data_IF_926366471170
#
_entry.id   IF_926366471170
#
_cell.length_a   1.000
_cell.length_b   1.000
_cell.length_c   1.000
_cell.angle_alpha   90.00
_cell.angle_beta   90.00
_cell.angle_gamma   90.00
#
_symmetry.space_group_name_H-M   'P 1'
#
loop_
_entity.id
_entity.type
_entity.pdbx_description
1 polymer ?
#
# COMPACT_ATOMS: atom_id res chain seq x y z
N UNK A 1 -22.70 -6.00 12.18
CA UNK A 1 -22.28 -5.48 13.42
C UNK A 1 -21.64 -6.30 14.26
N UNK A 2 -19.82 -6.00 13.79
CA UNK A 2 -19.34 -6.75 15.12
C UNK A 2 -19.88 -5.51 16.28
N UNK A 3 -19.88 -6.91 17.09
CA UNK A 3 -20.05 -6.12 18.70
C UNK A 3 -18.73 -6.39 19.26
N UNK A 4 -18.12 -5.44 19.88
CA UNK A 4 -16.47 -5.06 20.35
C UNK A 4 -16.12 -6.18 21.44
N UNK A 5 -15.20 -7.03 21.13
CA UNK A 5 -14.43 -8.15 22.07
C UNK A 5 -15.05 -8.03 23.36
N UNK A 6 -16.38 -8.97 23.53
CA UNK A 6 -15.91 -9.51 24.97
C UNK A 6 -15.53 -11.03 24.91
N UNK A 7 -14.47 -11.33 25.59
CA UNK A 7 -14.26 -12.32 25.69
C UNK A 7 -15.91 -13.83 25.65
N UNK A 8 -15.48 -14.71 24.51
CA UNK A 8 -16.33 -15.55 23.94
C UNK A 8 -17.47 -14.82 22.65
N UNK A 9 -17.05 -14.18 22.70
CA UNK A 9 -18.39 -13.36 21.10
C UNK A 9 -17.53 -14.48 19.80
N UNK A 10 -19.02 -14.87 19.16
CA UNK A 10 -18.61 -15.67 18.08
C UNK A 10 -18.57 -14.47 17.45
N UNK A 11 -17.44 -14.88 16.37
CA UNK A 11 -16.56 -13.97 15.11
C UNK A 11 -17.49 -14.63 14.07
N UNK A 12 -18.49 -13.61 12.91
CA UNK A 12 -18.83 -14.35 11.36
C UNK A 12 -17.72 -14.75 10.74
N UNK A 13 -16.85 -16.06 10.69
CA UNK A 13 -15.77 -16.20 9.77
C UNK A 13 -16.22 -15.52 8.07
N UNK A 14 -17.57 -15.23 7.79
CA UNK A 14 -17.70 -15.08 6.40
C UNK A 14 -18.56 -13.99 6.77
N UNK A 15 -18.10 -12.33 6.91
CA UNK A 15 -18.64 -11.35 6.88
C UNK A 15 -18.98 -11.28 5.76
N UNK A 16 -20.66 -10.46 5.36
CA UNK A 16 -21.17 -9.88 4.30
C UNK A 16 -20.53 -8.42 4.14
N UNK A 17 -19.37 -8.94 2.77
CA UNK A 17 -18.64 -7.39 2.65
C UNK A 17 -19.09 -6.99 0.85
N UNK A 18 -20.01 -7.30 0.21
CA UNK A 18 -20.61 -6.48 -0.37
C UNK A 18 -21.15 -5.28 -0.86
N UNK A 19 -21.27 -4.45 0.64
CA UNK A 19 -21.96 -3.13 0.55
C UNK A 19 -21.23 -2.48 1.38
N UNK A 20 -19.88 -2.55 1.70
CA UNK A 20 -18.83 -1.86 2.64
C UNK A 20 -18.12 -1.02 1.76
N UNK A 21 -18.04 -1.14 0.11
CA UNK A 21 -17.78 -0.06 -0.09
C UNK A 21 -18.45 0.99 -0.18
N UNK A 22 -19.44 1.20 -0.86
CA UNK A 22 -20.68 1.65 -0.93
C UNK A 22 -21.25 2.44 -0.18
N UNK A 23 -21.51 2.08 1.34
CA UNK A 23 -21.91 2.43 2.58
C UNK A 23 -20.57 3.21 3.19
N UNK A 24 -19.06 3.06 3.23
CA UNK A 24 -18.39 3.20 4.50
C UNK A 24 -17.71 4.03 3.60
N UNK A 25 -17.19 4.00 2.38
CA UNK A 25 -16.29 4.81 1.72
C UNK A 25 -16.29 6.45 1.22
N UNK A 26 -15.92 7.05 1.37
CA UNK A 26 -15.59 8.62 0.85
C UNK A 26 -15.13 8.78 -0.30
N UNK A 27 -15.90 9.08 -1.46
CA UNK A 27 -15.87 9.41 -2.51
C UNK A 27 -15.25 10.74 -3.13
N UNK A 28 -14.59 10.84 -3.97
CA UNK A 28 -13.97 11.80 -4.40
C UNK A 28 -13.15 11.98 -6.08
N UNK A 29 -13.42 12.47 -6.92
CA UNK A 29 -13.11 12.69 -8.25
C UNK A 29 -12.71 11.42 -8.85
N UNK A 30 -13.93 10.13 -8.35
CA UNK A 30 -13.76 8.42 -8.79
C UNK A 30 -13.23 8.31 -7.94
N UNK A 31 -11.99 8.67 -6.75
CA UNK A 31 -11.99 7.54 -6.35
C UNK A 31 -12.49 7.42 -5.00
N UNK A 32 -12.45 6.08 -4.60
CA UNK A 32 -12.79 5.32 -3.22
C UNK A 32 -12.21 5.50 -2.27
N UNK A 33 -11.77 6.08 -0.83
CA UNK A 33 -11.00 5.70 0.29
C UNK A 33 -11.82 5.25 1.32
N UNK A 34 -11.27 4.13 1.60
CA UNK A 34 -11.71 3.23 2.80
C UNK A 34 -11.15 3.32 3.59
N UNK A 35 -10.75 3.77 5.05
CA UNK A 35 -10.11 3.84 6.04
C UNK A 35 -10.54 2.41 7.05
N UNK A 36 -9.45 1.80 7.63
CA UNK A 36 -9.50 0.64 8.34
C UNK A 36 -9.35 1.75 9.58
N UNK A 37 -10.02 1.48 10.76
CA UNK A 37 -10.12 2.01 11.92
C UNK A 37 -8.46 1.60 12.82
N UNK A 38 -8.25 2.90 13.59
CA UNK A 38 -7.08 2.34 14.42
C UNK A 38 -7.94 2.09 15.87
N UNK A 39 -6.94 1.25 16.11
CA UNK A 39 -7.17 1.16 17.59
C UNK A 39 -7.18 1.79 19.08
N UNK A 40 -8.06 2.44 19.31
CA UNK A 40 -8.36 3.76 19.99
C UNK A 40 -7.92 3.46 21.19
N UNK A 41 -7.54 2.52 22.07
CA UNK A 41 -7.02 2.12 23.09
C UNK A 41 -5.36 1.47 23.41
N UNK A 42 -4.32 1.91 23.80
CA UNK A 42 -3.23 0.99 23.57
C UNK A 42 -3.83 -0.22 24.82
N UNK A 43 -3.65 -1.94 24.71
CA UNK A 43 -4.21 -2.83 25.39
C UNK A 43 -5.31 -3.27 25.20
N UNK A 44 -5.96 -2.66 23.97
CA UNK A 44 -7.46 -3.47 23.64
C UNK A 44 -7.01 -4.58 22.27
N UNK A 45 -7.17 -5.61 22.46
CA UNK A 45 -7.30 -6.68 22.22
C UNK A 45 -6.45 -7.06 20.84
N UNK A 46 -6.56 -8.52 19.93
CA UNK A 46 -6.09 -8.65 18.65
C UNK A 46 -6.66 -8.23 17.96
N UNK A 47 -5.76 -8.06 16.49
CA UNK A 47 -6.05 -7.39 15.42
C UNK A 47 -7.48 -8.83 14.68
N UNK A 48 -7.42 -9.66 15.13
CA UNK A 48 -7.57 -10.75 14.30
C UNK A 48 -8.78 -10.74 13.73
N UNK A 49 -10.36 -9.71 13.96
CA UNK A 49 -11.18 -9.84 13.46
C UNK A 49 -11.16 -8.44 12.55
N UNK A 50 -10.60 -7.63 12.78
CA UNK A 50 -9.97 -6.43 11.29
C UNK A 50 -9.66 -7.22 9.99
N UNK A 51 -8.55 -8.21 10.89
CA UNK A 51 -7.89 -8.83 9.50
C UNK A 51 -8.57 -9.99 8.51
N UNK A 52 -9.70 -10.07 9.41
CA UNK A 52 -10.70 -10.99 9.11
C UNK A 52 -11.66 -10.18 7.61
N UNK A 53 -11.88 -9.11 8.43
CA UNK A 53 -12.79 -8.56 7.39
C UNK A 53 -11.84 -7.65 6.30
N UNK A 54 -11.24 -7.23 6.55
CA UNK A 54 -9.88 -7.04 5.74
C UNK A 54 -9.92 -7.64 4.47
N UNK A 55 -9.38 -9.12 4.71
CA UNK A 55 -9.11 -10.23 3.78
C UNK A 55 -10.60 -10.64 3.08
N UNK A 56 -11.36 -10.50 4.08
CA UNK A 56 -12.81 -10.76 3.05
C UNK A 56 -13.22 -9.35 1.92
N UNK A 57 -13.15 -8.17 2.47
CA UNK A 57 -13.29 -7.39 2.05
C UNK A 57 -12.16 -7.70 0.57
N UNK A 58 -10.94 -7.35 0.57
CA UNK A 58 -10.15 -7.25 -0.84
C UNK A 58 -10.69 -8.35 -1.10
N UNK A 59 -10.83 -9.64 -1.32
CA UNK A 59 -11.39 -10.48 -1.87
C UNK A 59 -12.49 -9.88 -2.40
N UNK A 60 -13.11 -9.62 -2.03
CA UNK A 60 -14.66 -9.30 -2.51
C UNK A 60 -13.95 -8.14 -3.88
N UNK A 61 -13.16 -7.01 -3.31
CA UNK A 61 -12.77 -6.34 -4.28
C UNK A 61 -12.45 -6.18 -5.57
N UNK A 62 -11.44 -7.78 -5.13
CA UNK A 62 -10.40 -8.21 -6.53
C UNK A 62 -11.15 -9.03 -7.49
N UNK A 63 -12.24 -9.94 -7.12
CA UNK A 63 -13.37 -10.74 -7.60
C UNK A 63 -14.49 -9.80 -8.07
N UNK A 64 -15.01 -8.96 -7.92
CA UNK A 64 -15.83 -8.20 -8.83
C UNK A 64 -15.78 -7.29 -9.23
N UNK A 65 -14.65 -6.68 -9.05
CA UNK A 65 -14.90 -5.16 -9.76
C UNK A 65 -13.90 -5.18 -10.64
N UNK A 66 -13.91 -4.16 -11.68
CA UNK A 66 -12.77 -3.93 -12.65
C UNK A 66 -12.54 -2.47 -12.00
N UNK A 67 -11.75 -2.62 -11.10
CA UNK A 67 -11.20 -1.55 -10.26
C UNK A 67 -10.16 -1.78 -9.90
N UNK A 68 -9.26 -1.33 -9.85
CA UNK A 68 -8.02 -0.87 -9.46
C UNK A 68 -7.77 -0.43 -7.60
N UNK A 69 -7.38 -1.62 -6.80
CA UNK A 69 -7.00 -1.35 -5.53
C UNK A 69 -5.82 -1.14 -4.85
N UNK A 70 -5.44 -0.05 -4.32
CA UNK A 70 -4.36 0.50 -3.72
C UNK A 70 -4.57 0.21 -1.97
N UNK A 71 -3.52 -0.98 -1.76
CA UNK A 71 -3.42 -1.39 -0.34
C UNK A 71 -2.39 -0.09 0.63
N UNK A 72 -2.78 0.87 1.06
CA UNK A 72 -1.55 1.78 1.63
C UNK A 72 -1.43 1.45 3.02
N UNK A 73 -0.48 1.06 3.12
CA UNK A 73 0.29 -0.18 4.51
C UNK A 73 1.24 0.65 5.02
N UNK A 74 1.79 0.98 6.32
CA UNK A 74 3.02 0.83 6.93
C UNK A 74 4.09 0.10 6.52
N UNK A 75 5.17 0.27 6.58
CA UNK A 75 6.57 -0.76 6.08
C UNK A 75 6.32 -1.86 7.00
N UNK A 76 5.80 -2.84 6.08
CA UNK A 76 5.99 -4.37 7.24
C UNK A 76 4.70 -5.28 6.32
N UNK A 77 4.86 -6.31 5.95
CA UNK A 77 4.16 -7.23 5.83
C UNK A 77 3.49 -8.09 6.84
N UNK A 78 4.38 -8.08 7.86
CA UNK A 78 3.83 -8.91 9.19
C UNK A 78 2.21 -9.07 9.35
N UNK A 79 1.50 -7.86 8.84
CA UNK A 79 -0.10 -8.06 9.54
C UNK A 79 -0.95 -9.00 8.37
N UNK A 80 -0.03 -9.13 6.99
CA UNK A 80 -0.80 -10.03 6.25
C UNK A 80 -0.65 -11.25 6.50
N UNK A 81 -1.82 -12.27 6.41
CA UNK A 81 -1.26 -13.75 6.68
C UNK A 81 -1.78 -13.75 5.11
N UNK A 82 -1.05 -15.29 4.53
CA UNK A 82 -0.82 -16.11 3.01
C UNK A 82 -2.23 -15.88 2.67
N UNK A 83 -3.36 -15.88 3.20
CA UNK A 83 -5.08 -15.78 2.88
C UNK A 83 -4.88 -14.25 2.18
N UNK A 84 -4.55 -13.05 2.18
CA UNK A 84 -4.88 -11.66 2.22
C UNK A 84 -4.16 -11.76 0.99
N UNK A 85 -2.73 -12.27 0.88
CA UNK A 85 -2.04 -11.84 -0.37
C UNK A 85 -2.31 -12.55 -1.87
N UNK A 86 -3.27 -13.42 -1.33
CA UNK A 86 -3.79 -14.05 -2.60
C UNK A 86 -4.79 -13.26 -3.36
N UNK A 87 -4.33 -12.87 -4.45
CA UNK A 87 -5.35 -12.31 -5.32
C UNK A 87 -4.29 -10.54 -5.28
N UNK A 88 -3.48 -10.26 -4.43
CA UNK A 88 -2.68 -9.07 -5.57
C UNK A 88 -1.86 -9.58 -6.71
N UNK A 89 -1.64 -8.19 -7.66
CA UNK A 89 -0.98 -8.29 -8.73
C UNK A 89 0.44 -8.20 -8.57
N UNK A 90 0.54 -6.95 -7.30
CA UNK A 90 2.05 -6.50 -7.05
C UNK A 90 1.78 -6.22 -6.07
N UNK A 91 3.48 -5.38 -5.03
CA UNK A 91 3.63 -5.12 -4.11
C UNK A 91 4.77 -4.12 -4.49
N UNK A 92 4.78 -2.81 -4.16
CA UNK A 92 5.23 -1.61 -4.39
C UNK A 92 6.10 -1.61 -3.22
N UNK A 93 7.39 -1.19 -3.17
CA UNK A 93 8.03 -1.06 -1.96
C UNK A 93 8.56 0.09 -2.04
N UNK A 94 8.71 1.58 -1.32
CA UNK A 94 9.13 2.51 -1.42
C UNK A 94 9.87 2.61 -0.55
N UNK A 95 11.13 3.64 -1.13
CA UNK A 95 12.58 3.47 -0.83
C UNK A 95 13.03 4.63 -0.54
N UNK A 96 13.98 5.02 0.16
CA UNK A 96 14.38 6.44 0.32
C UNK A 96 16.15 6.18 0.59
N UNK A 97 16.51 7.21 -0.02
CA UNK A 97 18.00 6.97 -0.62
C UNK A 97 18.65 7.19 1.11
N UNK A 98 18.61 5.71 1.55
CA UNK A 98 19.85 5.56 2.95
C UNK A 98 19.58 3.87 3.58
N UNK A 99 20.57 3.44 4.05
CA UNK A 99 20.85 2.44 4.14
C UNK A 99 19.94 1.32 4.89
N UNK A 100 18.94 1.83 5.83
CA UNK A 100 17.85 1.79 6.66
C UNK A 100 16.79 1.50 5.34
N UNK A 101 16.72 2.48 4.55
CA UNK A 101 15.62 2.04 4.03
C UNK A 101 15.86 0.60 2.83
N UNK A 102 17.10 0.73 2.69
CA UNK A 102 17.54 -0.52 1.68
C UNK A 102 17.26 -1.81 2.36
N UNK A 103 17.64 -1.85 3.67
CA UNK A 103 17.67 -3.00 4.43
C UNK A 103 16.44 -3.51 4.80
N UNK A 104 15.55 -2.52 5.10
CA UNK A 104 13.95 -2.87 5.06
C UNK A 104 13.33 -3.39 3.78
N UNK A 105 13.61 -3.21 2.49
CA UNK A 105 13.31 -3.43 1.36
C UNK A 105 13.79 -4.77 1.24
N UNK A 106 14.99 -5.27 1.20
CA UNK A 106 15.35 -6.33 1.62
C UNK A 106 14.72 -7.30 2.24
N UNK A 107 14.45 -6.79 3.29
CA UNK A 107 13.45 -7.37 4.30
C UNK A 107 11.93 -7.98 3.96
N UNK A 108 11.68 -6.69 3.21
CA UNK A 108 10.30 -7.23 2.71
C UNK A 108 10.18 -8.04 1.73
N UNK A 109 11.32 -8.15 0.89
CA UNK A 109 11.17 -8.96 -0.59
C UNK A 109 11.23 -10.48 0.45
N UNK A 110 11.92 -10.36 1.32
CA UNK A 110 11.80 -12.19 1.95
C UNK A 110 10.40 -12.35 2.57
N UNK A 111 10.09 -11.45 3.51
CA UNK A 111 8.75 -11.83 3.19
C UNK A 111 7.73 -11.78 2.78
N UNK A 112 7.90 -11.38 1.38
CA UNK A 112 6.93 -11.19 0.33
C UNK A 112 6.83 -12.42 -0.32
N UNK A 113 8.48 -12.92 -0.23
CA UNK A 113 8.23 -14.73 -0.89
C UNK A 113 7.62 -15.90 -0.02
N UNK A 114 7.75 -15.39 1.19
CA UNK A 114 7.00 -16.34 2.14
C UNK A 114 5.47 -16.14 1.95
N UNK A 115 4.99 -14.99 1.49
CA UNK A 115 2.98 -14.92 1.29
C UNK A 115 3.33 -15.19 -0.42
N UNK A 116 4.27 -15.56 -0.55
CA UNK A 116 4.12 -16.27 -2.42
C UNK A 116 3.61 -14.82 -3.20
N UNK A 117 4.01 -13.67 -2.96
CA UNK A 117 3.67 -12.42 -3.48
C UNK A 117 5.00 -12.56 -5.12
N UNK A 118 4.13 -12.61 -6.32
CA UNK A 118 5.82 -12.76 -7.09
C UNK A 118 5.87 -11.48 -8.17
N UNK A 119 5.21 -10.23 -7.63
CA UNK A 119 6.19 -9.24 -8.59
C UNK A 119 6.08 -8.23 -7.19
N UNK A 120 7.77 -7.75 -6.92
CA UNK A 120 7.77 -6.97 -6.30
C UNK A 120 8.74 -6.27 -7.06
N UNK A 121 8.38 -5.00 -6.90
CA UNK A 121 8.68 -3.54 -7.16
C UNK A 121 9.34 -2.40 -6.37
N UNK A 122 10.27 -1.92 -6.74
CA UNK A 122 10.84 -0.61 -6.28
C UNK A 122 10.49 0.67 -6.61
N UNK A 123 9.96 2.03 -5.57
CA UNK A 123 10.17 3.28 -5.97
C UNK A 123 11.12 3.69 -5.49
N UNK A 124 12.04 4.36 -5.83
CA UNK A 124 12.87 5.33 -5.08
C UNK A 124 11.79 6.91 -4.52
N UNK A 125 12.37 6.84 -3.41
CA UNK A 125 11.45 8.17 -2.98
C UNK A 125 12.41 9.95 -2.37
N UNK A 126 11.85 10.87 -2.36
CA UNK A 126 12.77 12.09 -1.54
C UNK A 126 14.11 11.98 -2.51
N UNK A 127 14.20 11.16 -3.40
CA UNK A 127 15.77 11.17 -5.01
C UNK A 127 16.40 12.97 -4.87
N UNK A 128 17.23 13.22 -4.14
CA UNK A 128 17.60 14.73 -4.92
C UNK A 128 18.97 14.77 -5.37
N UNK A 129 19.43 13.82 -5.87
CA UNK A 129 20.61 14.08 -6.78
C UNK A 129 20.85 12.77 -7.11
N UNK A 130 21.85 12.22 -8.35
CA UNK A 130 22.89 11.06 -9.41
C UNK A 130 23.06 9.84 -7.99
N UNK A 131 23.81 10.44 -6.94
CA UNK A 131 24.38 9.58 -6.06
C UNK A 131 23.53 9.15 -5.20
N UNK A 132 22.01 9.53 -5.42
CA UNK A 132 20.96 8.99 -4.26
C UNK A 132 20.02 7.55 -4.84
N UNK A 133 20.23 8.13 -6.09
CA UNK A 133 19.52 6.69 -7.28
C UNK A 133 20.59 5.94 -7.28
N UNK A 134 22.08 6.20 -7.41
CA UNK A 134 22.81 4.76 -7.29
C UNK A 134 22.30 4.48 -5.99
N UNK A 135 22.98 5.09 -4.89
CA UNK A 135 22.78 4.20 -3.63
C UNK A 135 21.25 3.20 -3.72
N UNK A 136 20.23 3.59 -4.28
CA UNK A 136 18.90 3.04 -4.60
C UNK A 136 19.17 1.77 -4.87
N UNK A 137 19.99 2.07 -6.48
CA UNK A 137 19.80 0.78 -7.65
C UNK A 137 21.06 0.03 -6.90
N UNK A 138 22.03 0.20 -6.47
CA UNK A 138 23.08 -0.65 -6.25
C UNK A 138 23.16 -1.31 -4.98
N UNK A 139 21.87 -0.46 -4.19
CA UNK A 139 22.02 -1.13 -2.73
C UNK A 139 20.69 -2.38 -2.80
N UNK A 140 19.90 -2.45 -4.26
CA UNK A 140 18.39 -3.45 -4.41
C UNK A 140 18.76 -3.78 -6.03
N UNK A 141 19.89 -4.58 -6.32
CA UNK A 141 20.34 -4.63 -7.66
C UNK A 141 19.27 -5.75 -8.08
N UNK A 142 17.95 -7.06 -7.26
CA UNK A 142 17.59 -7.77 -7.38
C UNK A 142 16.06 -7.14 -7.42
N UNK A 143 15.79 -5.94 -7.55
CA UNK A 143 14.32 -5.66 -7.74
C UNK A 143 14.24 -4.64 -8.98
N UNK A 144 12.88 -4.60 -9.41
CA UNK A 144 12.64 -4.03 -10.86
C UNK A 144 12.49 -2.81 -10.21
N UNK A 145 13.31 -1.58 -10.79
CA UNK A 145 12.56 -0.44 -9.88
C UNK A 145 11.32 -0.08 -11.09
N UNK A 146 10.52 0.97 -10.49
CA UNK A 146 9.55 1.55 -11.09
C UNK A 146 9.52 2.94 -11.72
N UNK A 147 10.20 3.69 -10.60
CA UNK A 147 10.66 5.07 -11.06
C UNK A 147 11.07 5.77 -9.67
N UNK A 148 11.60 6.57 -9.64
CA UNK A 148 11.66 8.12 -8.66
C UNK A 148 11.29 9.08 -8.54
N UNK A 149 10.93 9.45 -7.45
CA UNK A 149 9.96 10.61 -6.62
C UNK A 149 11.00 11.70 -6.20
N UNK A 150 11.12 12.69 -6.83
CA UNK A 150 12.40 13.45 -6.42
C UNK A 150 11.66 14.13 -5.13
N UNK A 151 12.42 14.62 -4.08
CA UNK A 151 12.29 15.71 -2.93
C UNK A 151 11.86 16.71 -3.14
N UNK A 152 10.59 16.94 -3.19
CA UNK A 152 9.76 18.56 -3.41
C UNK A 152 9.54 19.03 -2.25
N UNK A 153 9.96 20.08 -1.89
CA UNK A 153 8.90 20.59 -0.78
C UNK A 153 7.85 21.45 -0.97
N UNK A 154 7.11 21.09 -2.13
CA UNK A 154 5.39 21.95 -2.70
C UNK A 154 5.08 20.47 -1.67
N UNK A 155 5.70 19.14 -1.56
CA UNK A 155 4.94 18.30 -0.71
C UNK A 155 4.67 18.44 0.42
N UNK A 156 5.96 18.94 1.03
CA UNK A 156 5.42 19.28 2.59
C UNK A 156 4.78 20.38 3.10
N UNK A 157 4.96 21.80 1.90
CA UNK A 157 3.83 22.74 2.45
C UNK A 157 2.17 22.03 1.81
N UNK A 158 2.10 21.40 1.08
CA UNK A 158 0.69 20.85 0.67
C UNK A 158 0.56 19.98 1.93
N UNK A 159 1.01 19.21 2.40
CA UNK A 159 0.74 18.53 3.61
C UNK A 159 -0.15 19.76 5.27
N UNK A 160 1.10 20.13 4.93
CA UNK A 160 0.48 21.76 5.91
C UNK A 160 -0.64 22.25 5.93
N UNK A 161 -1.04 22.27 4.62
CA UNK A 161 -2.38 22.90 3.82
C UNK A 161 -3.02 22.43 4.18
N UNK A 162 -3.02 20.66 4.22
CA UNK A 162 -4.43 20.10 4.07
C UNK A 162 -4.41 19.56 2.84
N UNK A 163 -3.76 20.13 1.73
CA UNK A 163 -3.78 20.07 0.23
C UNK A 163 -3.28 19.11 -0.37
N UNK A 164 -4.13 18.00 -1.44
CA UNK A 164 -3.27 17.11 -2.29
C UNK A 164 -2.09 17.59 -2.94
N UNK A 165 -1.10 16.80 -2.80
CA UNK A 165 -0.03 17.51 -3.46
C UNK A 165 0.37 16.92 -4.91
N UNK A 166 -0.53 16.44 -5.64
CA UNK A 166 -0.46 16.22 -7.09
C UNK A 166 -1.29 17.01 -7.78
N UNK A 167 -1.98 17.68 -7.64
CA UNK A 167 -2.07 19.21 -8.21
C UNK A 167 -1.35 20.44 -8.04
N UNK A 168 -0.46 20.59 -6.99
CA UNK A 168 0.03 21.56 -6.54
C UNK A 168 1.33 21.47 -7.80
N UNK A 169 2.25 20.49 -8.11
CA UNK A 169 3.59 20.59 -8.91
C UNK A 169 3.32 19.51 -10.14
N UNK A 170 3.21 20.15 -11.36
CA UNK A 170 3.24 19.28 -12.55
C UNK A 170 4.73 18.04 -12.98
N UNK A 171 5.79 18.30 -11.98
CA UNK A 171 6.97 17.18 -11.52
C UNK A 171 6.74 15.91 -11.21
N UNK A 172 5.34 16.08 -10.03
CA UNK A 172 5.04 15.15 -9.21
C UNK A 172 3.93 14.29 -10.14
N UNK A 173 3.16 14.67 -11.18
CA UNK A 173 2.70 14.04 -12.11
C UNK A 173 3.31 13.71 -13.14
N UNK A 174 4.48 14.21 -13.56
CA UNK A 174 5.03 13.01 -14.56
C UNK A 174 5.73 11.83 -13.89
N UNK A 175 6.39 12.11 -12.59
CA UNK A 175 6.93 11.00 -12.03
C UNK A 175 5.86 10.33 -11.67
N UNK A 176 5.08 10.09 -10.69
CA UNK A 176 3.76 8.89 -10.71
C UNK A 176 3.16 8.49 -12.15
N UNK A 177 3.04 9.62 -13.01
CA UNK A 177 2.52 9.12 -14.46
C UNK A 177 3.69 7.77 -15.10
N UNK A 178 5.33 8.42 -15.06
CA UNK A 178 6.50 7.19 -15.21
C UNK A 178 6.17 6.28 -14.69
N UNK A 179 6.26 6.31 -13.26
CA UNK A 179 6.01 4.36 -12.54
C UNK A 179 4.90 4.04 -12.74
N UNK A 180 3.41 4.46 -13.09
CA UNK A 180 2.56 3.73 -13.51
C UNK A 180 2.50 3.23 -14.88
N UNK A 181 3.54 4.00 -16.16
CA UNK A 181 3.42 3.43 -17.00
C UNK A 181 4.46 2.19 -17.19
N UNK A 182 5.18 2.48 -16.36
CA UNK A 182 6.16 1.44 -15.92
C UNK A 182 5.79 0.03 -14.96
N UNK A 183 4.48 0.49 -14.70
CA UNK A 183 4.08 -1.00 -13.83
C UNK A 183 3.53 -1.60 -14.57
N UNK A 184 2.48 -0.84 -15.64
CA UNK A 184 2.03 -1.49 -16.81
C UNK A 184 2.71 -2.21 -17.88
N UNK A 185 3.92 -1.86 -18.14
CA UNK A 185 4.81 -3.26 -18.94
C UNK A 185 5.18 -3.83 -18.25
N UNK A 186 5.50 -3.78 -16.97
CA UNK A 186 5.82 -5.10 -16.32
C UNK A 186 4.38 -6.26 -16.06
N UNK A 187 3.14 -5.92 -16.84
CA UNK A 187 2.07 -6.78 -16.75
C UNK A 187 1.37 -6.82 -15.68
N UNK A 188 1.15 -5.62 -14.93
CA UNK A 188 0.26 -5.07 -13.93
C UNK A 188 -0.67 -4.04 -14.66
N UNK A 189 -1.74 -4.52 -14.69
CA UNK A 189 -2.57 -3.94 -15.96
C UNK A 189 -3.59 -2.86 -14.78
N UNK A 190 -4.38 -1.89 -14.94
CA UNK A 190 -5.64 -1.59 -14.34
C UNK A 190 -6.85 -2.21 -14.09
#
# INVERSE_FOLDING_TARGET
GTTKGQFGGVFKINPQVDDIPDQFAISHEGVKLLILGSIPEGGGGCFCPESTLLKSLLRHLIIKRDEAVILDMEAGLEHLGRGSTAGMDALIVVVEPGQRSIQTAQHIKKLAADLQVKKVFIVGNKVQNESDKELIKNGLPEFDLLGYMSFNTAIIQADKEGRAPYDLDERIKREVEEVLKNLEKKGVER
#
